data_IF_920620850433
#
_entry.id   IF_920620850433
#
_cell.length_a   1.000
_cell.length_b   1.000
_cell.length_c   1.000
_cell.angle_alpha   90.00
_cell.angle_beta   90.00
_cell.angle_gamma   90.00
#
_symmetry.space_group_name_H-M   'P 1'
#
loop_
_entity.id
_entity.type
_entity.pdbx_description
1 polymer ?
#
# COMPACT_ATOMS: atom_id res chain seq x y z
N UNK A 1 30.66 -11.39 -11.65
CA UNK A 1 32.13 -11.04 -11.35
C UNK A 1 32.13 -9.22 -10.87
N UNK A 2 33.33 -8.97 -10.36
CA UNK A 2 33.56 -7.69 -10.02
C UNK A 2 33.62 -6.54 -10.91
N UNK A 3 33.22 -6.56 -12.05
CA UNK A 3 33.70 -5.62 -13.03
C UNK A 3 32.61 -4.83 -13.08
N UNK A 4 33.73 -3.62 -13.61
CA UNK A 4 32.40 -1.94 -14.17
C UNK A 4 31.87 -2.38 -14.83
N UNK A 5 30.24 -2.27 -14.50
CA UNK A 5 29.14 -1.87 -15.69
C UNK A 5 28.91 -0.58 -15.64
N UNK A 6 28.89 0.04 -17.14
CA UNK A 6 28.72 0.73 -18.09
C UNK A 6 27.29 1.05 -17.88
N UNK A 7 26.14 1.42 -17.10
CA UNK A 7 24.66 1.85 -17.40
C UNK A 7 24.67 2.53 -18.03
N UNK A 8 23.74 2.85 -19.41
CA UNK A 8 23.21 3.72 -20.25
C UNK A 8 22.69 4.79 -19.60
N UNK A 9 22.99 6.09 -20.16
CA UNK A 9 22.24 6.95 -18.92
C UNK A 9 20.59 6.84 -19.44
N UNK A 10 20.12 6.35 -19.68
CA UNK A 10 19.00 6.25 -19.68
C UNK A 10 18.19 5.14 -19.27
N UNK A 11 18.85 4.26 -18.23
CA UNK A 11 18.78 3.28 -17.56
C UNK A 11 18.32 3.77 -15.61
N UNK A 12 17.73 2.81 -15.18
CA UNK A 12 17.44 3.35 -13.93
C UNK A 12 17.73 2.22 -12.63
N UNK A 13 18.56 1.94 -11.77
CA UNK A 13 18.63 1.34 -10.85
C UNK A 13 17.27 1.69 -9.54
N UNK A 14 16.66 0.69 -9.65
CA UNK A 14 15.83 0.33 -8.38
C UNK A 14 16.11 -0.68 -7.60
N UNK A 15 15.47 -0.94 -6.10
CA UNK A 15 15.14 -1.70 -5.54
C UNK A 15 14.32 -3.20 -6.08
N UNK A 16 15.03 -4.39 -6.14
CA UNK A 16 14.28 -5.31 -6.34
C UNK A 16 13.12 -6.22 -5.59
N UNK A 17 12.13 -5.67 -6.25
CA UNK A 17 11.04 -6.78 -5.40
C UNK A 17 11.41 -8.64 -5.51
N UNK A 18 11.06 -9.04 -4.65
CA UNK A 18 10.52 -10.99 -4.73
C UNK A 18 9.95 -10.99 -5.60
N UNK A 19 8.72 -10.33 -5.75
CA UNK A 19 8.02 -10.65 -7.35
C UNK A 19 8.26 -10.64 -8.72
N UNK A 20 9.64 -9.79 -9.10
CA UNK A 20 10.36 -9.44 -9.77
C UNK A 20 11.88 -10.81 -10.47
N UNK A 21 11.91 -11.62 -9.37
CA UNK A 21 13.22 -12.74 -9.24
C UNK A 21 12.19 -14.10 -9.16
N UNK A 22 12.90 -15.19 -9.79
CA UNK A 22 12.35 -16.59 -9.62
C UNK A 22 13.20 -17.05 -8.49
N UNK A 23 12.68 -18.06 -7.98
CA UNK A 23 13.47 -18.54 -6.16
C UNK A 23 15.03 -18.89 -6.94
N UNK A 24 15.12 -19.24 -7.97
CA UNK A 24 16.60 -19.76 -7.68
C UNK A 24 17.58 -18.28 -8.28
N UNK A 25 17.02 -17.20 -8.88
CA UNK A 25 17.86 -15.74 -8.77
C UNK A 25 17.18 -15.66 -7.41
N UNK A 26 16.67 -15.99 -6.48
CA UNK A 26 16.65 -14.85 -5.07
C UNK A 26 17.78 -15.51 -4.31
N UNK A 27 17.54 -16.98 -4.62
CA UNK A 27 18.34 -18.03 -3.57
C UNK A 27 20.00 -17.22 -4.22
N UNK A 28 20.34 -17.39 -5.49
CA UNK A 28 21.94 -16.90 -6.12
C UNK A 28 21.96 -15.23 -5.54
N UNK A 29 21.06 -14.42 -5.68
CA UNK A 29 21.41 -13.22 -4.94
C UNK A 29 21.51 -13.14 -3.56
N UNK A 30 20.86 -14.47 -2.62
CA UNK A 30 20.71 -14.51 -1.31
C UNK A 30 22.43 -15.23 -0.79
N UNK A 31 22.94 -15.95 -1.94
CA UNK A 31 24.22 -16.32 -1.55
C UNK A 31 25.38 -15.08 -2.18
N UNK A 32 25.44 -14.44 -3.13
CA UNK A 32 26.02 -13.36 -2.88
C UNK A 32 25.88 -12.29 -1.93
N UNK A 33 25.33 -12.20 -1.58
CA UNK A 33 24.97 -11.42 -0.06
C UNK A 33 25.89 -11.93 1.30
N UNK A 34 25.25 -13.12 1.48
CA UNK A 34 26.34 -14.07 2.52
C UNK A 34 27.80 -14.23 2.16
N UNK A 35 28.11 -14.42 0.87
CA UNK A 35 29.81 -14.07 0.33
C UNK A 35 30.13 -12.82 0.70
N UNK A 36 29.70 -11.90 0.50
CA UNK A 36 30.00 -10.40 0.77
C UNK A 36 29.61 -9.68 2.48
N UNK A 37 29.53 -11.07 3.35
CA UNK A 37 28.86 -10.44 4.77
C UNK A 37 27.94 -9.10 4.95
N UNK A 38 27.06 -8.71 3.30
CA UNK A 38 26.41 -7.62 3.58
C UNK A 38 24.83 -8.11 4.47
N UNK A 39 24.54 -7.74 5.54
CA UNK A 39 23.33 -7.72 6.00
C UNK A 39 21.90 -6.45 5.56
N UNK A 40 21.54 -7.13 5.50
CA UNK A 40 20.42 -5.98 4.59
C UNK A 40 19.78 -5.38 5.82
N UNK A 41 19.52 -4.29 6.14
CA UNK A 41 18.96 -3.41 6.90
C UNK A 41 17.45 -3.97 7.13
N UNK A 42 17.09 -4.39 6.41
CA UNK A 42 15.39 -4.96 6.24
C UNK A 42 15.44 -6.09 5.33
N UNK A 43 13.97 -6.58 6.10
CA UNK A 43 13.60 -8.07 4.83
C UNK A 43 13.66 -7.48 3.19
N UNK A 44 14.90 -7.93 2.71
CA UNK A 44 14.78 -7.08 1.16
C UNK A 44 14.24 -8.69 0.29
N UNK A 45 15.28 -9.59 0.44
CA UNK A 45 14.46 -10.88 -0.37
C UNK A 45 14.24 -11.78 0.31
N UNK A 46 13.97 -11.32 1.91
CA UNK A 46 13.39 -12.72 2.83
C UNK A 46 11.95 -12.25 3.09
N UNK A 47 11.61 -10.98 2.15
CA UNK A 47 10.25 -10.56 2.90
C UNK A 47 9.05 -11.39 2.12
N UNK A 48 7.60 -11.16 2.96
CA UNK A 48 6.73 -11.88 2.26
C UNK A 48 5.89 -11.35 1.37
N UNK A 49 5.42 -12.35 0.08
CA UNK A 49 4.61 -11.81 -1.05
C UNK A 49 3.79 -12.53 -0.61
N UNK A 50 2.53 -11.20 -0.67
CA UNK A 50 1.17 -11.43 -0.93
C UNK A 50 0.48 -11.58 -2.18
N UNK A 51 -0.56 -12.02 -2.31
CA UNK A 51 -1.30 -11.97 -3.67
C UNK A 51 -2.69 -11.86 -3.59
N UNK A 52 -3.25 -11.49 -4.17
CA UNK A 52 -5.03 -11.48 -4.84
C UNK A 52 -5.49 -13.26 -4.62
N UNK A 53 -6.23 -13.14 -4.09
CA UNK A 53 -7.29 -14.95 -4.09
C UNK A 53 -7.87 -14.75 -5.58
N UNK A 54 -7.78 -15.59 -6.04
CA UNK A 54 -8.77 -15.93 -7.88
C UNK A 54 -9.65 -15.45 -7.93
N UNK A 55 -10.59 -14.84 -6.61
CA UNK A 55 -12.04 -14.79 -6.78
C UNK A 55 -11.91 -13.05 -6.34
N UNK A 56 -10.98 -12.54 -6.37
CA UNK A 56 -10.71 -11.07 -6.22
C UNK A 56 -10.17 -10.12 -7.27
N UNK A 57 -9.31 -11.47 -8.25
CA UNK A 57 -9.12 -10.57 -9.18
C UNK A 57 -10.60 -9.51 -10.61
N UNK A 58 -11.38 -10.05 -10.25
CA UNK A 58 -12.19 -8.95 -11.12
C UNK A 58 -13.07 -8.11 -10.69
N UNK A 59 -12.98 -8.17 -8.68
CA UNK A 59 -13.25 -7.19 -7.67
C UNK A 59 -12.61 -5.52 -7.83
N UNK A 60 -13.34 -4.76 -7.61
CA UNK A 60 -12.55 -3.39 -7.70
C UNK A 60 -11.74 -3.22 -6.61
N UNK A 61 -12.36 -3.74 -5.12
CA UNK A 61 -11.85 -3.56 -3.65
C UNK A 61 -11.22 -4.87 -2.99
N UNK A 62 -10.39 -4.61 -1.88
CA UNK A 62 -10.23 -5.87 -1.33
C UNK A 62 -10.82 -6.10 -0.01
N UNK A 63 -12.13 -6.83 -0.19
CA UNK A 63 -13.33 -6.52 0.62
C UNK A 63 -13.05 -7.40 1.65
N UNK A 64 -12.25 -8.08 1.60
CA UNK A 64 -11.58 -9.02 3.22
C UNK A 64 -11.14 -8.72 4.15
N UNK A 65 -10.72 -7.28 4.12
CA UNK A 65 -10.70 -5.96 5.40
C UNK A 65 -11.77 -5.51 5.47
N UNK A 66 -13.08 -5.45 4.91
CA UNK A 66 -14.07 -4.86 5.05
C UNK A 66 -14.48 -5.22 6.07
N UNK A 67 -14.75 -3.91 7.34
CA UNK A 67 -15.76 -4.51 8.00
C UNK A 67 -14.59 -4.24 9.59
N UNK A 68 -13.41 -3.73 9.29
CA UNK A 68 -12.44 -4.13 10.24
C UNK A 68 -12.47 -2.80 11.04
N UNK A 69 -12.59 -2.93 12.55
CA UNK A 69 -12.69 -2.02 13.26
C UNK A 69 -11.85 -1.33 13.96
N UNK A 70 -11.10 -0.19 14.02
CA UNK A 70 -10.11 0.26 14.93
C UNK A 70 -10.97 1.39 15.38
N UNK A 71 -9.95 2.00 16.68
CA UNK A 71 -10.20 2.69 17.52
C UNK A 71 -9.00 4.34 16.46
N UNK A 72 -9.76 5.52 16.07
CA UNK A 72 -9.78 6.38 14.94
C UNK A 72 -7.84 6.88 15.00
N UNK A 73 -7.44 6.90 16.51
CA UNK A 73 -5.62 7.39 16.43
C UNK A 73 -4.96 6.28 15.88
N UNK A 74 -5.56 4.77 16.08
CA UNK A 74 -4.64 3.50 15.95
C UNK A 74 -4.48 3.72 14.42
N UNK A 75 -6.10 3.40 13.75
CA UNK A 75 -6.28 3.57 12.39
C UNK A 75 -5.36 4.47 11.69
N UNK A 76 -5.10 5.93 11.87
CA UNK A 76 -4.79 7.05 11.20
C UNK A 76 -3.21 6.97 11.58
N UNK A 77 -2.42 6.32 12.68
CA UNK A 77 -1.37 6.92 12.74
C UNK A 77 -0.32 5.65 12.54
N UNK A 78 -1.15 4.15 12.35
CA UNK A 78 -0.75 3.14 11.43
C UNK A 78 -0.61 3.58 10.39
N UNK A 79 -1.38 3.74 9.29
CA UNK A 79 -1.16 3.61 7.82
C UNK A 79 -0.66 5.28 7.76
N UNK A 80 -0.45 6.38 8.25
CA UNK A 80 0.63 7.18 8.18
C UNK A 80 1.86 6.78 8.81
N UNK A 81 2.48 6.08 9.48
CA UNK A 81 3.48 5.08 9.50
C UNK A 81 4.22 4.53 8.71
N UNK A 82 3.09 3.83 7.51
CA UNK A 82 3.42 2.53 6.72
C UNK A 82 3.08 3.73 4.89
N UNK A 83 3.65 5.32 5.30
CA UNK A 83 3.58 6.28 4.32
C UNK A 83 2.51 6.49 3.61
N UNK A 84 0.92 6.28 4.49
CA UNK A 84 0.22 6.62 3.66
C UNK A 84 -0.61 8.02 4.20
N UNK A 85 -1.35 8.69 3.25
CA UNK A 85 -1.30 10.10 2.96
C UNK A 85 -2.98 10.04 3.52
N UNK A 86 -3.33 11.03 4.24
CA UNK A 86 -4.60 11.09 5.36
C UNK A 86 -5.80 12.43 4.11
N UNK A 87 -6.64 11.83 3.55
CA UNK A 87 -7.00 13.10 2.96
C UNK A 87 -7.47 14.71 3.48
N UNK A 88 -7.89 15.58 2.26
CA UNK A 88 -8.06 17.44 2.83
C UNK A 88 -9.48 16.98 3.46
N UNK A 89 -9.36 18.12 4.54
CA UNK A 89 -10.47 18.42 5.19
C UNK A 89 -11.34 19.14 4.41
N UNK A 90 -13.01 18.33 4.62
CA UNK A 90 -14.39 18.61 4.06
C UNK A 90 -14.53 20.01 4.89
N UNK A 91 -15.74 20.52 4.02
CA UNK A 91 -16.82 20.95 5.05
C UNK A 91 -17.14 20.45 6.64
N UNK A 92 -16.15 21.34 7.05
CA UNK A 92 -16.30 21.06 9.11
C UNK A 92 -15.15 20.31 8.93
N UNK A 93 -13.85 20.16 8.43
CA UNK A 93 -12.38 20.41 8.84
C UNK A 93 -12.24 18.81 8.60
N UNK A 94 -13.05 17.68 8.68
CA UNK A 94 -12.95 16.23 8.75
C UNK A 94 -12.55 15.79 7.23
N UNK A 95 -11.55 14.32 7.76
CA UNK A 95 -11.52 13.52 6.31
C UNK A 95 -11.86 12.02 6.67
N UNK A 96 -12.07 11.46 5.95
CA UNK A 96 -12.36 9.58 5.91
C UNK A 96 -11.49 8.57 5.16
N UNK A 97 -10.89 9.68 4.13
CA UNK A 97 -9.68 8.75 3.61
C UNK A 97 -8.03 8.74 3.67
N UNK A 98 -7.34 7.44 3.81
CA UNK A 98 -6.33 7.69 3.00
C UNK A 98 -5.72 6.98 1.64
N UNK A 99 -4.70 8.01 1.11
CA UNK A 99 -4.13 7.09 -0.29
C UNK A 99 -2.59 7.06 -0.03
N UNK A 100 -1.94 6.12 -0.88
CA UNK A 100 -0.69 5.74 -1.62
C UNK A 100 -0.46 5.93 -2.55
N UNK A 101 0.80 6.43 -2.77
CA UNK A 101 0.95 6.48 -4.25
C UNK A 101 1.85 5.75 -4.63
N UNK A 102 1.70 4.97 -6.14
CA UNK A 102 2.66 4.19 -6.62
C UNK A 102 3.19 4.73 -7.87
N UNK A 103 4.21 5.17 -7.59
CA UNK A 103 4.63 6.05 -9.29
C UNK A 103 5.38 5.41 -10.21
N UNK A 104 5.96 4.33 -10.03
CA UNK A 104 6.38 3.13 -10.92
C UNK A 104 5.48 2.45 -11.97
N UNK A 105 4.12 2.44 -10.99
CA UNK A 105 3.05 1.38 -11.39
C UNK A 105 1.75 2.45 -12.25
N UNK A 106 2.01 3.81 -11.91
CA UNK A 106 1.39 4.73 -12.05
C UNK A 106 -0.19 4.44 -12.05
N UNK A 107 -0.10 3.82 -10.22
CA UNK A 107 -1.10 3.38 -9.55
C UNK A 107 -1.34 4.44 -7.93
N UNK A 108 -2.62 4.83 -7.58
CA UNK A 108 -3.29 5.79 -6.20
C UNK A 108 -4.13 4.00 -5.55
N UNK A 109 -3.39 3.80 -4.39
CA UNK A 109 -4.36 2.95 -3.23
C UNK A 109 -4.85 3.71 -2.51
N UNK A 110 -6.42 3.66 -2.48
CA UNK A 110 -7.22 4.35 -1.30
C UNK A 110 -7.83 3.39 -0.22
N UNK A 111 -7.92 3.52 1.10
CA UNK A 111 -8.44 3.17 1.96
C UNK A 111 -9.30 4.24 2.93
N UNK A 112 -10.74 3.90 2.33
CA UNK A 112 -11.89 4.64 2.45
C UNK A 112 -12.30 3.51 3.93
N UNK A 113 -12.85 3.82 4.67
CA UNK A 113 -13.43 3.68 6.18
C UNK A 113 -15.00 5.35 6.52
N UNK A 114 -16.01 3.73 7.16
CA UNK A 114 -17.10 4.35 7.52
C UNK A 114 -16.86 5.40 8.95
N UNK A 115 -17.09 7.08 8.83
CA UNK A 115 -17.01 7.91 9.96
C UNK A 115 -16.02 9.20 9.10
N UNK A 116 -15.61 9.92 10.07
CA UNK A 116 -14.82 11.16 9.44
C UNK A 116 -13.80 11.70 10.71
N UNK A 117 -12.60 11.37 11.01
CA UNK A 117 -11.89 12.11 11.68
C UNK A 117 -11.59 13.99 11.26
N UNK A 118 -11.52 14.76 12.67
CA UNK A 118 -11.37 15.59 12.38
C UNK A 118 -10.04 16.09 12.27
N UNK A 119 -9.34 17.13 11.74
CA UNK A 119 -8.18 17.27 11.18
C UNK A 119 -7.45 17.86 12.42
N UNK A 120 -7.78 18.92 13.36
CA UNK A 120 -7.70 19.16 14.46
C UNK A 120 -7.49 18.57 15.78
N UNK A 121 -8.05 17.33 15.80
CA UNK A 121 -8.41 16.49 17.22
C UNK A 121 -9.11 15.27 16.51
N UNK A 122 -8.08 14.28 16.99
CA UNK A 122 -8.52 12.80 16.56
C UNK A 122 -9.35 12.27 17.79
N UNK A 123 -10.62 12.16 18.32
CA UNK A 123 -10.88 11.63 19.11
C UNK A 123 -10.79 9.88 19.25
N UNK A 124 -10.26 9.90 20.87
CA UNK A 124 -9.54 8.43 21.56
C UNK A 124 -10.29 7.55 21.52
N UNK A 125 -11.77 7.71 21.63
CA UNK A 125 -13.00 6.65 21.47
C UNK A 125 -13.70 6.56 20.67
N UNK A 126 -13.41 7.48 19.34
CA UNK A 126 -13.81 7.61 17.89
C UNK A 126 -13.94 6.29 17.21
N UNK A 127 -14.65 5.57 16.88
CA UNK A 127 -14.13 4.01 16.04
C UNK A 127 -14.51 3.82 14.82
N UNK A 128 -13.73 3.87 13.81
CA UNK A 128 -13.93 3.81 12.35
C UNK A 128 -14.18 2.23 11.76
N UNK A 129 -15.01 2.36 10.52
CA UNK A 129 -14.77 0.94 9.83
C UNK A 129 -14.55 0.88 8.20
N UNK A 130 -13.52 0.23 8.40
CA UNK A 130 -13.09 -0.11 7.18
C UNK A 130 -14.10 -0.28 6.17
N UNK A 131 -14.33 0.30 5.16
CA UNK A 131 -15.57 0.42 4.17
C UNK A 131 -14.82 -0.55 3.06
N UNK A 132 -13.85 0.51 2.41
CA UNK A 132 -13.28 -0.08 1.17
C UNK A 132 -11.45 0.18 0.73
N UNK A 133 -10.98 -0.55 0.07
CA UNK A 133 -9.51 -0.39 -0.34
C UNK A 133 -10.31 -0.78 -1.59
N UNK A 134 -9.15 0.40 -2.15
CA UNK A 134 -9.30 0.29 -4.00
C UNK A 134 -8.21 0.99 -4.48
N UNK A 135 -8.20 0.68 -5.52
CA UNK A 135 -7.14 1.42 -6.62
C UNK A 135 -7.57 2.04 -7.56
N UNK A 136 -6.93 3.52 -8.07
CA UNK A 136 -7.42 4.54 -8.86
C UNK A 136 -5.87 4.76 -10.06
N UNK A 137 -5.92 4.44 -11.30
CA UNK A 137 -5.11 4.88 -12.01
C UNK A 137 -4.51 6.34 -11.83
N UNK A 138 -3.31 6.44 -11.98
CA UNK A 138 -2.48 7.99 -11.68
C UNK A 138 -2.41 8.11 -10.50
N UNK A 139 -1.81 9.36 -10.23
CA UNK A 139 -1.09 10.26 -8.69
C UNK A 139 -2.28 11.09 -8.78
N UNK A 140 -3.49 10.23 -8.04
CA UNK A 140 -4.10 11.04 -6.97
C UNK A 140 -3.66 11.75 -5.88
N UNK A 141 -4.31 13.11 -6.18
CA UNK A 141 -4.05 13.71 -5.28
C UNK A 141 -4.92 13.45 -3.70
N UNK A 142 -4.51 13.68 -2.14
CA UNK A 142 -5.43 13.45 -1.24
C UNK A 142 -6.58 14.10 -1.71
N UNK A 143 -7.91 13.71 -1.70
CA UNK A 143 -9.26 14.62 -1.79
C UNK A 143 -9.73 14.77 -0.63
N UNK A 144 -11.09 15.84 -0.66
CA UNK A 144 -11.64 16.58 0.45
C UNK A 144 -12.62 15.38 0.68
N UNK A 145 -13.18 15.19 -0.45
CA UNK A 145 -14.82 14.54 -0.60
C UNK A 145 -14.81 13.04 -1.36
N UNK A 146 -15.04 11.86 0.19
CA UNK A 146 -15.42 10.66 -0.24
C UNK A 146 -16.34 10.49 -1.90
N UNK A 147 -17.06 11.44 -2.27
CA UNK A 147 -18.08 11.51 -3.03
C UNK A 147 -17.34 12.07 -4.78
N UNK A 148 -16.13 12.52 -4.28
CA UNK A 148 -15.42 12.46 -6.04
C UNK A 148 -15.08 11.33 -6.19
N UNK A 149 -14.62 9.83 -5.15
CA UNK A 149 -14.35 8.86 -5.57
C UNK A 149 -15.44 8.01 -6.16
N UNK A 150 -16.73 8.70 -5.57
CA UNK A 150 -18.13 7.56 -6.23
C UNK A 150 -18.20 7.93 -8.15
N UNK A 151 -17.55 8.70 -8.63
CA UNK A 151 -16.95 8.34 -10.37
C UNK A 151 -15.31 8.53 -10.43
N UNK A 152 -14.64 7.98 -9.77
CA UNK A 152 -13.60 7.47 -9.88
C UNK A 152 -13.08 6.42 -10.56
N UNK A 153 -12.79 6.01 -11.46
CA UNK A 153 -12.38 4.78 -12.41
C UNK A 153 -11.68 3.97 -11.64
N UNK A 154 -11.97 3.04 -11.00
CA UNK A 154 -11.83 2.16 -10.14
C UNK A 154 -10.94 0.59 -10.84
N UNK A 155 -9.69 0.26 -10.57
CA UNK A 155 -9.43 -0.39 -11.31
C UNK A 155 -9.48 -2.12 -10.93
N UNK A 156 -9.40 -2.92 -11.79
CA UNK A 156 -9.84 -4.69 -11.45
C UNK A 156 -8.75 -4.53 -10.16
N UNK A 157 -9.01 -5.80 -9.97
CA UNK A 157 -7.82 -6.45 -8.78
C UNK A 157 -6.48 -6.55 -9.51
N UNK A 158 -7.14 -7.11 -10.31
CA UNK A 158 -6.31 -8.10 -11.49
C UNK A 158 -5.40 -7.60 -12.31
N UNK A 159 -5.48 -6.48 -12.21
CA UNK A 159 -5.12 -5.07 -13.49
C UNK A 159 -4.02 -4.71 -12.78
N UNK A 160 -4.49 -4.63 -11.52
CA UNK A 160 -2.85 -3.61 -10.93
C UNK A 160 -1.94 -4.34 -10.57
N UNK A 161 -0.60 -3.65 -10.64
CA UNK A 161 0.97 -4.41 -10.78
C UNK A 161 0.56 -5.09 -9.09
N UNK A 162 1.18 -6.44 -9.34
CA UNK A 162 1.22 -7.29 -8.12
C UNK A 162 2.08 -6.99 -7.29
N UNK A 163 3.35 -6.21 -7.31
CA UNK A 163 3.55 -5.32 -6.27
C UNK A 163 3.15 -4.78 -5.35
N UNK A 164 2.59 -3.66 -6.39
CA UNK A 164 1.06 -2.70 -5.69
C UNK A 164 0.53 -3.46 -4.58
N UNK A 165 -0.64 -4.34 -4.91
CA UNK A 165 -1.33 -5.50 -4.44
C UNK A 165 -0.36 -5.75 -3.50
N UNK A 166 0.81 -6.24 -3.11
CA UNK A 166 1.67 -7.42 -2.06
C UNK A 166 1.59 -6.35 -1.28
N UNK A 167 2.33 -4.79 -1.43
CA UNK A 167 2.56 -3.78 -0.55
C UNK A 167 1.49 -3.27 0.18
N UNK A 168 0.45 -3.65 -0.87
CA UNK A 168 -0.75 -2.80 0.20
C UNK A 168 -1.63 -4.00 0.85
N UNK A 169 -1.41 -5.23 0.31
CA UNK A 169 -2.13 -6.44 1.18
C UNK A 169 -1.43 -6.49 2.77
N UNK A 170 0.08 -6.14 2.46
CA UNK A 170 0.72 -6.39 3.59
C UNK A 170 0.78 -5.28 4.32
N UNK A 171 0.60 -3.79 4.39
CA UNK A 171 0.23 -2.93 4.95
C UNK A 171 -1.16 -2.83 5.72
N UNK A 172 -2.37 -3.75 4.94
CA UNK A 172 -3.36 -4.01 5.38
C UNK A 172 -3.51 -5.38 6.61
N UNK A 173 -2.29 -6.03 6.31
CA UNK A 173 -2.30 -7.11 7.60
C UNK A 173 -1.72 -6.15 8.97
N UNK A 174 -0.89 -5.64 8.88
CA UNK A 174 -0.55 -4.44 9.54
C UNK A 174 -1.67 -4.11 10.28
N UNK A 175 -2.47 -3.60 9.28
CA UNK A 175 -3.48 -2.97 10.04
C UNK A 175 -4.61 -3.75 10.82
N UNK A 176 -4.99 -5.16 10.20
CA UNK A 176 -5.42 -6.00 10.67
C UNK A 176 -5.42 -6.69 11.94
N UNK A 177 -4.07 -6.49 12.31
CA UNK A 177 -2.98 -6.91 13.50
C UNK A 177 -2.93 -6.06 14.66
N UNK A 178 -3.67 -4.59 14.55
CA UNK A 178 -3.99 -3.89 15.59
C UNK A 178 -5.40 -3.56 15.89
N UNK A 179 -6.17 -4.49 14.81
CA UNK A 179 -7.70 -4.56 15.35
C UNK A 179 -7.91 -5.58 16.63
N UNK A 180 -8.68 -4.87 17.59
CA UNK A 180 -8.79 -5.63 18.89
C UNK A 180 -9.76 -6.64 18.94
#
# INVERSE_FOLDING_TARGET
SDETLHLPKDHVVGLVHPLEMSEDERAAWGEVLSDYEIVAPFAQLGRDVNRLEKSEEKAQSLDRFKGLKLVAPTLVFTLEKMGWVRGIGMDGGCFDDHSKQFPAANVTAVVHYDGTVAMGYIDPDEMLTLEQIYFVPGMRQPSGYGWDDKHAKKSKLGTVNPIVISEVLADMQVLKSKAK
#
